data_IF_606945618597
#
_entry.id   IF_606945618597
#
_cell.length_a   1.000
_cell.length_b   1.000
_cell.length_c   1.000
_cell.angle_alpha   90.00
_cell.angle_beta   90.00
_cell.angle_gamma   90.00
#
_symmetry.space_group_name_H-M   'P 1'
#
loop_
_entity.id
_entity.type
_entity.pdbx_description
1 polymer ?
#
# COMPACT_ATOMS: atom_id res chain seq x y z
N UNK A 1 2.75 2.78 5.20
CA UNK A 1 2.70 2.00 6.18
C UNK A 1 1.48 2.23 7.32
N UNK A 2 1.14 1.88 8.17
CA UNK A 2 0.46 1.90 9.23
C UNK A 2 1.75 2.84 10.19
N UNK A 3 1.70 3.79 10.35
CA UNK A 3 2.59 4.26 11.31
C UNK A 3 1.49 4.35 12.79
N UNK A 4 2.05 3.37 13.58
CA UNK A 4 2.16 3.60 15.12
C UNK A 4 2.12 4.92 15.42
N UNK A 5 1.66 5.77 15.86
CA UNK A 5 2.03 6.80 16.52
C UNK A 5 2.18 6.48 17.95
N UNK A 6 3.49 6.78 18.17
CA UNK A 6 4.18 6.12 19.49
C UNK A 6 4.34 7.66 20.21
N UNK A 7 3.27 7.85 20.82
CA UNK A 7 3.73 8.81 21.90
C UNK A 7 5.01 8.54 22.85
N UNK A 8 5.78 9.32 22.79
CA UNK A 8 6.68 9.02 23.36
C UNK A 8 6.60 9.55 25.31
N UNK A 9 5.80 10.05 25.94
CA UNK A 9 5.67 10.21 26.97
C UNK A 9 3.99 8.92 27.64
N UNK A 10 3.73 7.84 27.55
CA UNK A 10 2.95 7.27 27.74
C UNK A 10 3.16 5.95 28.20
N UNK A 11 2.72 6.04 29.38
CA UNK A 11 2.80 4.54 30.74
C UNK A 11 1.99 3.76 29.26
N UNK A 12 2.78 2.33 29.58
CA UNK A 12 2.00 1.17 28.90
C UNK A 12 0.45 0.90 29.79
N UNK A 13 -0.54 0.88 29.12
CA UNK A 13 -1.77 1.02 29.86
C UNK A 13 -2.16 -0.58 29.05
N UNK A 14 -1.59 -1.33 29.23
CA UNK A 14 -1.76 -2.71 28.71
C UNK A 14 -1.19 -3.35 30.13
N UNK A 15 -1.90 -4.29 30.72
CA UNK A 15 -1.38 -5.70 31.68
C UNK A 15 -0.14 -6.05 30.99
N UNK A 16 0.74 -7.00 31.97
CA UNK A 16 1.69 -8.06 31.80
C UNK A 16 1.39 -8.88 30.58
N UNK A 17 0.35 -9.23 31.67
CA UNK A 17 -0.79 -10.49 29.91
C UNK A 17 -0.66 -10.36 28.80
N UNK A 18 -1.44 -8.90 28.61
CA UNK A 18 -1.82 -8.67 27.45
C UNK A 18 -0.69 -8.74 26.47
N UNK A 19 0.81 -7.72 26.90
CA UNK A 19 1.89 -7.75 26.63
C UNK A 19 2.27 -9.30 26.03
N UNK A 20 2.18 -9.89 27.46
CA UNK A 20 2.60 -10.96 27.10
C UNK A 20 1.94 -11.57 25.67
N UNK A 21 0.73 -11.65 25.53
CA UNK A 21 -0.19 -12.03 24.38
C UNK A 21 -0.05 -11.25 23.11
N UNK A 22 0.20 -10.16 23.07
CA UNK A 22 0.71 -9.66 21.86
C UNK A 22 2.22 -9.66 21.40
N UNK A 23 3.13 -10.07 22.10
CA UNK A 23 3.97 -11.06 22.27
C UNK A 23 4.16 -12.09 21.34
N UNK A 24 3.02 -12.76 21.79
CA UNK A 24 2.91 -14.46 21.55
C UNK A 24 2.15 -14.25 19.99
N UNK A 25 1.73 -13.37 20.03
CA UNK A 25 0.75 -12.97 19.02
C UNK A 25 1.49 -12.32 17.71
N UNK A 26 2.56 -11.92 17.62
CA UNK A 26 3.27 -11.14 17.25
C UNK A 26 3.65 -12.62 16.38
N UNK A 27 4.76 -13.26 17.05
CA UNK A 27 5.51 -14.45 16.64
C UNK A 27 4.44 -15.64 16.14
N UNK A 28 3.10 -15.24 15.45
CA UNK A 28 2.38 -16.48 14.81
C UNK A 28 2.96 -16.01 13.58
N UNK A 29 3.31 -16.91 12.76
CA UNK A 29 3.10 -17.17 10.89
C UNK A 29 2.05 -17.56 10.35
N UNK A 30 1.26 -18.28 10.82
CA UNK A 30 -0.20 -19.11 10.16
C UNK A 30 -0.70 -18.09 10.20
N UNK A 31 -0.77 -16.75 10.90
CA UNK A 31 -2.42 -15.77 10.55
C UNK A 31 -1.37 -14.44 10.15
N UNK A 32 -2.58 -13.36 9.43
CA UNK A 32 -1.99 -12.83 8.71
C UNK A 32 -2.20 -10.98 9.52
N UNK A 33 -2.28 -10.41 9.72
CA UNK A 33 -3.08 -9.24 10.40
C UNK A 33 -3.00 -7.93 9.57
N UNK A 34 -4.36 -7.54 8.76
CA UNK A 34 -4.06 -6.56 7.42
C UNK A 34 -5.71 -5.54 7.93
N UNK A 35 -5.29 -4.13 7.73
CA UNK A 35 -6.59 -3.43 7.35
C UNK A 35 -7.58 -3.67 6.35
N UNK A 36 -8.67 -3.92 7.10
CA UNK A 36 -9.64 -3.97 5.54
C UNK A 36 -9.59 -2.70 4.72
N UNK A 37 -9.96 -2.65 3.51
CA UNK A 37 -9.94 -2.06 1.69
C UNK A 37 -11.38 -0.95 2.75
N UNK A 38 -11.94 -1.27 3.40
CA UNK A 38 -13.23 -0.05 3.60
C UNK A 38 -13.50 -0.21 5.20
N UNK A 39 -13.52 0.75 6.06
CA UNK A 39 -14.42 1.07 6.92
C UNK A 39 -13.02 0.53 8.50
N UNK A 40 -12.09 0.97 8.02
CA UNK A 40 -11.08 1.05 9.24
C UNK A 40 -11.40 -0.56 10.05
N UNK A 41 -11.92 -1.28 9.61
CA UNK A 41 -11.62 -2.58 10.27
C UNK A 41 -10.48 -3.06 10.33
N UNK A 42 -9.88 -4.12 11.10
CA UNK A 42 -8.91 -4.78 10.95
C UNK A 42 -9.17 -6.26 10.54
N UNK A 43 -8.74 -7.10 10.38
CA UNK A 43 -8.42 -8.05 9.58
C UNK A 43 -7.60 -9.30 9.82
N UNK A 44 -8.06 -10.89 10.16
CA UNK A 44 -7.20 -11.91 10.88
C UNK A 44 -7.53 -12.55 9.80
N UNK A 45 -6.53 -12.97 8.84
CA UNK A 45 -6.78 -14.59 7.70
C UNK A 45 -5.80 -14.82 7.93
N UNK A 46 -5.83 -16.46 7.36
CA UNK A 46 -4.88 -17.52 7.50
C UNK A 46 -3.56 -16.92 6.18
N UNK A 47 -2.17 -16.69 6.67
CA UNK A 47 -1.33 -16.63 5.64
C UNK A 47 -1.44 -17.43 4.57
N UNK A 48 -1.83 -18.50 4.82
CA UNK A 48 -1.38 -19.22 3.23
C UNK A 48 -2.45 -18.75 2.60
N UNK A 49 -3.70 -18.77 3.41
CA UNK A 49 -5.26 -18.21 2.39
C UNK A 49 -4.99 -17.07 1.45
N UNK A 50 -4.22 -15.72 2.07
CA UNK A 50 -3.72 -15.03 1.91
C UNK A 50 -2.79 -15.09 0.43
N UNK A 51 -1.65 -15.86 0.76
CA UNK A 51 -0.29 -16.06 -0.10
C UNK A 51 -1.21 -16.89 -1.50
N UNK A 52 -2.51 -17.74 -1.06
CA UNK A 52 -3.47 -18.49 -2.58
C UNK A 52 -3.83 -17.20 -2.86
N UNK A 53 -4.56 -16.39 -2.44
CA UNK A 53 -5.46 -15.18 -2.92
C UNK A 53 -4.49 -14.66 -4.03
N UNK A 54 -3.31 -14.01 -3.07
CA UNK A 54 -2.50 -13.02 -4.13
C UNK A 54 -1.60 -13.81 -5.64
N UNK A 55 -1.37 -14.84 -5.35
CA UNK A 55 -0.93 -15.81 -6.66
C UNK A 55 -2.14 -15.97 -7.96
N UNK A 56 -3.06 -16.45 -7.30
CA UNK A 56 -4.14 -16.34 -7.71
C UNK A 56 -4.74 -15.14 -8.78
N UNK A 57 -4.29 -14.07 -8.49
CA UNK A 57 -4.59 -12.78 -9.13
C UNK A 57 -3.06 -12.05 -10.03
N UNK A 58 -2.44 -12.74 -9.66
CA UNK A 58 -0.93 -12.44 -10.60
C UNK A 58 -0.54 -13.41 -11.60
N UNK A 59 -1.44 -14.58 -11.22
CA UNK A 59 -1.51 -15.77 -12.09
C UNK A 59 -2.41 -15.49 -13.62
N UNK A 60 -2.98 -14.38 -13.68
CA UNK A 60 -4.31 -13.91 -14.69
C UNK A 60 -3.74 -13.43 -15.69
N UNK A 61 -3.37 -14.27 -16.88
CA UNK A 61 -2.61 -13.91 -17.94
C UNK A 61 -3.08 -13.09 -18.59
N UNK A 62 -4.77 -13.04 -18.77
CA UNK A 62 -5.25 -11.91 -19.63
C UNK A 62 -4.57 -9.91 -19.17
N UNK A 63 -4.07 -10.20 -17.90
CA UNK A 63 -3.67 -8.79 -16.93
C UNK A 63 -2.10 -9.10 -16.84
N UNK A 64 -1.61 -10.24 -16.38
CA UNK A 64 -0.36 -10.53 -16.23
C UNK A 64 0.78 -11.26 -17.28
N UNK A 65 1.98 -10.95 -18.04
CA UNK A 65 3.24 -12.14 -18.41
C UNK A 65 4.06 -12.33 -17.70
N UNK A 66 4.18 -13.66 -17.52
CA UNK A 66 5.66 -13.79 -16.98
C UNK A 66 6.91 -13.38 -17.46
N UNK A 67 7.77 -13.14 -16.27
CA UNK A 67 9.03 -12.35 -16.63
C UNK A 67 9.74 -14.16 -16.86
N UNK A 68 10.49 -13.89 -17.91
CA UNK A 68 11.64 -15.18 -18.35
C UNK A 68 12.72 -15.32 -17.10
N UNK A 69 13.26 -14.22 -16.81
CA UNK A 69 14.13 -13.68 -15.64
C UNK A 69 13.89 -12.68 -14.99
N UNK A 70 14.58 -12.85 -14.02
CA UNK A 70 14.61 -11.54 -13.08
C UNK A 70 15.18 -10.54 -13.46
N UNK A 71 15.23 -9.34 -14.04
CA UNK A 71 15.58 -8.38 -14.57
C UNK A 71 16.24 -7.38 -13.10
N UNK A 72 16.04 -7.69 -11.90
CA UNK A 72 16.15 -7.09 -10.71
C UNK A 72 17.96 -6.39 -10.97
N UNK A 73 18.99 -6.86 -11.14
CA UNK A 73 20.30 -7.45 -10.86
C UNK A 73 20.21 -6.20 -11.95
N UNK A 74 19.55 -5.98 -13.08
CA UNK A 74 19.87 -5.49 -14.78
C UNK A 74 19.88 -3.99 -14.46
N UNK A 75 18.58 -3.75 -13.61
CA UNK A 75 18.10 -2.58 -13.51
C UNK A 75 18.53 -1.96 -11.95
N UNK A 76 19.12 -2.97 -10.94
CA UNK A 76 19.59 -2.22 -9.66
C UNK A 76 20.94 -1.54 -10.53
N UNK A 77 21.81 -1.93 -11.11
CA UNK A 77 22.85 -1.08 -11.54
C UNK A 77 22.52 0.15 -12.22
N UNK A 78 21.38 0.19 -13.28
CA UNK A 78 20.78 1.46 -14.15
C UNK A 78 19.92 2.42 -12.93
N UNK A 79 19.33 1.93 -12.33
CA UNK A 79 18.84 2.52 -10.94
C UNK A 79 19.66 3.61 -10.79
N UNK A 80 20.83 2.94 -9.60
CA UNK A 80 21.89 3.38 -9.41
C UNK A 80 22.59 4.18 -10.14
N UNK A 81 22.61 3.88 -11.14
CA UNK A 81 23.64 5.45 -12.55
C UNK A 81 22.21 6.50 -12.39
N UNK A 82 21.41 6.06 -12.47
CA UNK A 82 20.14 7.26 -12.32
C UNK A 82 20.08 7.99 -11.04
N UNK A 83 19.97 7.20 -9.82
CA UNK A 83 19.84 7.87 -8.58
C UNK A 83 21.01 8.34 -8.86
N UNK A 84 22.18 8.04 -8.80
CA UNK A 84 23.71 9.53 -8.59
C UNK A 84 23.57 10.70 -9.49
N UNK A 85 22.89 10.18 -11.21
CA UNK A 85 22.64 11.29 -11.66
C UNK A 85 21.46 12.08 -11.02
N UNK A 86 20.55 11.80 -10.93
CA UNK A 86 18.98 13.23 -10.24
C UNK A 86 19.81 13.46 -8.79
N UNK A 87 20.13 12.96 -7.80
CA UNK A 87 21.19 13.48 -6.87
C UNK A 87 22.05 14.38 -7.09
N UNK A 88 22.51 13.99 -7.54
CA UNK A 88 23.87 15.44 -8.53
C UNK A 88 22.93 16.59 -9.08
N UNK A 89 21.57 16.40 -9.63
CA UNK A 89 20.93 17.21 -9.96
C UNK A 89 19.83 18.23 -9.07
N UNK A 90 19.93 17.61 -7.74
CA UNK A 90 18.77 17.94 -7.06
C UNK A 90 17.27 17.25 -7.07
N UNK A 91 17.46 16.47 -7.91
CA UNK A 91 15.91 15.94 -8.31
C UNK A 91 15.19 15.32 -7.63
N UNK A 92 16.17 14.66 -6.23
CA UNK A 92 16.00 13.97 -5.62
C UNK A 92 16.73 14.02 -4.17
N UNK A 93 16.15 13.73 -3.28
CA UNK A 93 16.68 14.11 -1.44
C UNK A 93 17.06 12.50 -1.21
N UNK A 94 16.84 11.83 -1.26
CA UNK A 94 16.92 10.37 -0.96
C UNK A 94 18.04 9.50 -2.02
N UNK A 95 19.39 9.30 -1.55
CA UNK A 95 20.50 8.21 -1.92
C UNK A 95 19.75 6.85 -2.31
N UNK A 96 18.99 6.31 -1.31
CA UNK A 96 18.86 4.39 -1.78
C UNK A 96 17.13 4.94 -1.46
N UNK A 97 15.93 4.89 -2.41
CA UNK A 97 14.77 4.85 -2.36
C UNK A 97 14.61 3.49 -2.24
N UNK A 98 13.19 3.21 -1.52
CA UNK A 98 12.53 1.57 -1.25
C UNK A 98 12.15 1.20 -2.71
N UNK A 99 12.51 0.15 -2.67
CA UNK A 99 11.36 -0.81 -3.99
C UNK A 99 9.94 -0.76 -3.77
N UNK A 100 9.37 -0.44 -4.66
CA UNK A 100 7.59 -0.49 -4.55
C UNK A 100 7.06 -2.06 -3.89
N UNK A 101 6.13 -1.53 -3.28
CA UNK A 101 5.89 -3.67 -2.25
C UNK A 101 4.06 -3.76 -3.05
N UNK A 102 4.30 -4.66 -3.24
CA UNK A 102 3.35 -5.33 -3.74
C UNK A 102 2.06 -6.12 -2.38
N UNK A 103 0.93 -5.73 -2.40
CA UNK A 103 0.21 -6.34 -0.82
C UNK A 103 -1.26 -6.51 -1.83
N UNK A 104 -2.31 -6.92 -0.51
CA UNK A 104 -3.51 -7.12 -0.69
C UNK A 104 -4.19 -6.49 0.54
N UNK A 105 -5.19 -5.88 0.23
CA UNK A 105 -6.32 -5.11 1.12
C UNK A 105 -7.81 -6.41 1.05
N UNK A 106 -8.17 -6.59 1.91
CA UNK A 106 -9.49 -7.85 2.15
C UNK A 106 -10.70 -6.64 1.97
N UNK A 107 -11.68 -6.74 0.41
CA UNK A 107 -12.67 -6.23 0.80
C UNK A 107 -13.78 -6.57 1.21
N UNK A 108 -13.46 -7.14 2.66
CA UNK A 108 -14.56 -7.25 3.76
C UNK A 108 -16.18 -6.93 3.12
N UNK A 109 -16.27 -5.82 2.66
CA UNK A 109 -17.56 -5.37 2.24
C UNK A 109 -17.75 -5.61 1.27
N UNK A 110 -17.68 -6.67 0.60
CA UNK A 110 -18.02 -7.49 -0.82
C UNK A 110 -18.54 -9.11 -0.32
N UNK A 111 -17.72 -9.35 0.72
CA UNK A 111 -17.93 -10.63 1.06
C UNK A 111 -17.34 -10.72 2.89
N UNK A 112 -17.72 -11.60 3.28
CA UNK A 112 -17.01 -11.54 5.26
C UNK A 112 -16.49 -13.13 4.98
N UNK A 113 -16.97 -14.19 4.48
CA UNK A 113 -16.01 -15.13 4.24
C UNK A 113 -15.64 -15.24 2.85
N UNK A 114 -13.82 -15.43 2.98
CA UNK A 114 -13.21 -15.18 1.91
C UNK A 114 -13.07 -13.89 1.19
N UNK A 115 -13.07 -12.85 1.66
CA UNK A 115 -13.13 -11.74 0.89
C UNK A 115 -11.74 -11.17 0.12
N UNK A 116 -12.55 -10.79 -1.25
CA UNK A 116 -11.61 -10.92 -2.40
C UNK A 116 -10.58 -9.76 -1.76
N UNK A 117 -9.23 -9.81 -2.20
CA UNK A 117 -7.69 -8.87 -2.13
C UNK A 117 -8.34 -7.69 -3.19
N UNK A 118 -7.76 -6.21 -2.63
CA UNK A 118 -7.45 -5.67 -3.49
C UNK A 118 -6.00 -5.31 -3.69
N UNK A 119 -5.55 -5.59 -5.16
CA UNK A 119 -3.95 -5.37 -5.24
C UNK A 119 -3.74 -3.66 -4.78
N UNK A 120 -2.38 -3.85 -4.18
CA UNK A 120 -2.17 -2.63 -3.86
C UNK A 120 -0.11 -2.95 -4.21
N UNK A 121 0.29 -1.88 -5.10
CA UNK A 121 1.42 -1.36 -5.38
C UNK A 121 2.14 -0.18 -4.73
N UNK A 122 2.97 -0.44 -3.10
CA UNK A 122 2.91 0.77 -2.57
C UNK A 122 4.62 1.26 -3.01
N UNK A 123 4.18 2.29 -3.20
CA UNK A 123 5.44 3.30 -4.02
C UNK A 123 6.00 4.38 -3.27
N UNK A 124 5.94 4.44 -1.31
CA UNK A 124 6.40 5.65 -0.57
C UNK A 124 7.55 5.22 -0.96
N UNK A 125 8.54 6.22 -0.67
CA UNK A 125 9.55 6.35 -0.80
C UNK A 125 10.20 5.90 -1.98
N UNK A 126 9.71 5.69 -3.16
CA UNK A 126 10.36 4.95 -4.08
C UNK A 126 11.06 6.01 -4.96
N UNK A 127 12.06 5.84 -6.02
CA UNK A 127 12.56 6.43 -7.22
C UNK A 127 11.69 7.82 -7.47
N UNK A 128 9.90 6.99 -7.57
CA UNK A 128 9.22 7.42 -8.87
C UNK A 128 8.51 8.62 -7.56
N UNK A 129 8.53 8.55 -6.51
CA UNK A 129 7.71 9.49 -5.43
C UNK A 129 8.03 10.82 -5.78
N UNK A 130 8.88 11.56 -5.71
CA UNK A 130 9.25 13.16 -6.16
C UNK A 130 8.59 13.07 -7.52
N UNK A 131 8.52 12.72 -8.67
CA UNK A 131 8.06 12.54 -9.61
C UNK A 131 6.76 12.66 -9.73
N UNK A 132 5.46 11.73 -9.18
CA UNK A 132 4.39 11.90 -8.60
C UNK A 132 4.30 12.88 -8.22
N UNK A 133 4.69 13.12 -6.83
CA UNK A 133 4.32 14.91 -6.39
C UNK A 133 4.69 15.89 -7.21
N UNK A 134 5.61 16.00 -8.08
CA UNK A 134 5.63 16.77 -9.22
C UNK A 134 4.75 16.98 -10.19
N UNK A 135 4.01 15.65 -10.58
CA UNK A 135 3.02 15.70 -11.33
C UNK A 135 1.72 15.95 -10.62
N UNK A 136 1.10 15.62 -9.72
CA UNK A 136 0.41 15.72 -8.92
C UNK A 136 0.27 17.24 -8.38
N UNK A 137 1.03 18.16 -8.25
CA UNK A 137 1.45 19.56 -8.34
C UNK A 137 0.81 20.41 -9.38
N UNK A 138 1.06 19.88 -10.59
CA UNK A 138 0.95 20.18 -11.81
C UNK A 138 -0.47 20.39 -12.49
N UNK A 139 -1.07 18.71 -11.89
CA UNK A 139 -2.31 17.78 -12.60
C UNK A 139 -3.62 18.57 -11.79
N UNK A 140 -3.49 18.89 -10.23
CA UNK A 140 -4.55 19.25 -9.30
C UNK A 140 -5.37 20.67 -10.52
N UNK A 141 -4.42 21.47 -10.39
CA UNK A 141 -5.27 22.63 -11.16
C UNK A 141 -5.94 22.00 -12.50
N UNK A 142 -5.83 21.51 -12.83
CA UNK A 142 -6.92 20.79 -14.14
C UNK A 142 -7.73 20.13 -13.80
N UNK A 143 -7.69 19.23 -12.60
CA UNK A 143 -8.83 18.03 -11.95
C UNK A 143 -9.44 18.86 -11.48
N UNK A 144 -9.38 20.35 -10.50
CA UNK A 144 -10.35 20.62 -9.52
C UNK A 144 -11.08 21.59 -10.84
N UNK A 145 -10.68 22.03 -11.95
CA UNK A 145 -11.94 22.81 -13.13
C UNK A 145 -12.57 22.16 -13.60
N UNK A 146 -13.18 20.56 -13.23
CA UNK A 146 -14.21 20.05 -13.67
C UNK A 146 -15.13 19.28 -12.53
N UNK A 147 -15.06 19.77 -11.32
CA UNK A 147 -15.58 19.67 -10.35
C UNK A 147 -16.65 20.75 -9.81
N UNK A 148 -15.98 21.80 -9.94
CA UNK A 148 -16.45 23.29 -9.85
C UNK A 148 -17.89 23.39 -10.42
N UNK A 149 -18.47 22.43 -10.89
CA UNK A 149 -20.06 22.50 -11.02
C UNK A 149 -20.93 22.27 -9.99
N UNK A 150 -21.11 22.57 -9.14
CA UNK A 150 -22.35 22.06 -7.85
C UNK A 150 -23.40 21.92 -8.66
N UNK A 151 -23.64 20.78 -9.16
CA UNK A 151 -25.33 20.58 -9.72
C UNK A 151 -25.23 18.93 -8.34
N UNK A 152 -25.49 19.74 -7.24
CA UNK A 152 -26.39 19.29 -6.37
C UNK A 152 -26.74 17.63 -6.36
N UNK A 153 -26.15 16.65 -5.63
CA UNK A 153 -26.26 15.39 -6.02
C UNK A 153 -27.56 15.52 -4.74
N UNK A 154 -27.95 16.25 -3.80
CA UNK A 154 -29.40 16.54 -3.09
C UNK A 154 -30.54 16.55 -3.38
N UNK A 155 -30.61 16.52 -4.92
CA UNK A 155 -32.18 16.53 -5.43
C UNK A 155 -32.66 14.83 -5.75
N UNK A 156 -32.14 13.93 -5.58
CA UNK A 156 -32.55 12.80 -6.15
C UNK A 156 -33.00 11.41 -4.75
N UNK A 157 -33.46 12.37 -3.92
CA UNK A 157 -34.18 11.81 -2.75
C UNK A 157 -35.52 12.55 -2.38
N UNK A 158 -36.01 12.87 -3.47
CA UNK A 158 -37.38 13.36 -3.47
C UNK A 158 -38.26 12.95 -4.31
N UNK A 159 -38.35 11.49 -5.02
CA UNK A 159 -39.58 11.69 -5.42
C UNK A 159 -40.20 9.60 -5.35
#
# INVERSE_FOLDING_TARGET
PPTLLIHSNSRINLSHSELKSLNELEKRLDILIRPADKGGSIVVMSTDKYNLSIMSQLNDKDCYTPLIHNPLKQHEVEIDQLLEKALHRGWITVKHPVCPMFYGLPKIHKSLIDPPLRPIVSSIGCLTEPLSQYLDFFLKKYVYKDFASPQSSLSLAEK
#
